data_IF_585113689029
#
_entry.id   IF_585113689029
#
_cell.length_a   1.000
_cell.length_b   1.000
_cell.length_c   1.000
_cell.angle_alpha   90.00
_cell.angle_beta   90.00
_cell.angle_gamma   90.00
#
_symmetry.space_group_name_H-M   'P 1'
#
loop_
_entity.id
_entity.type
_entity.pdbx_description
1 polymer ?
#
# COMPACT_ATOMS: atom_id res chain seq x y z
N UNK A 1 -5.83 25.71 -15.03
CA UNK A 1 -5.42 26.22 -14.16
C UNK A 1 -7.03 26.86 -13.63
N UNK A 2 -8.27 27.31 -14.23
CA UNK A 2 -9.20 27.10 -13.40
C UNK A 2 -9.87 26.08 -12.65
N UNK A 3 -9.81 24.97 -13.70
CA UNK A 3 -10.30 23.99 -12.77
C UNK A 3 -9.43 23.20 -11.51
N UNK A 4 -8.28 23.57 -11.18
CA UNK A 4 -7.89 23.47 -10.20
C UNK A 4 -7.55 23.93 -9.43
N UNK A 5 -8.05 25.26 -9.42
CA UNK A 5 -8.11 26.57 -8.95
C UNK A 5 -9.79 26.63 -8.01
N UNK A 6 -10.70 25.80 -8.77
CA UNK A 6 -11.89 25.64 -8.39
C UNK A 6 -12.14 24.16 -7.46
N UNK A 7 -11.42 23.47 -7.53
CA UNK A 7 -11.08 22.30 -7.04
C UNK A 7 -10.06 22.07 -5.71
N UNK A 8 -9.00 23.13 -5.73
CA UNK A 8 -8.68 23.47 -4.69
C UNK A 8 -9.18 24.43 -3.78
N UNK A 9 -10.48 25.17 -4.09
CA UNK A 9 -11.30 25.78 -3.17
C UNK A 9 -12.58 25.01 -2.54
N UNK A 10 -12.89 24.14 -2.86
CA UNK A 10 -13.97 22.80 -2.73
C UNK A 10 -13.27 22.31 -1.86
N UNK A 11 -11.72 21.64 -2.23
CA UNK A 11 -10.92 21.08 -0.93
C UNK A 11 -10.76 22.01 0.27
N UNK A 12 -10.68 23.39 0.46
CA UNK A 12 -10.67 24.13 1.09
C UNK A 12 -11.55 25.14 1.85
N UNK A 13 -12.43 24.67 1.22
CA UNK A 13 -14.00 25.54 1.82
C UNK A 13 -13.74 26.72 1.43
N UNK A 14 -13.17 27.05 0.54
CA UNK A 14 -13.21 28.70 -0.13
C UNK A 14 -14.13 29.34 -1.05
N UNK A 15 -14.23 30.21 -1.57
CA UNK A 15 -14.77 30.83 -3.05
C UNK A 15 -14.06 31.10 -3.88
N UNK A 16 -14.14 30.61 -4.29
CA UNK A 16 -13.04 31.50 -5.88
C UNK A 16 -12.86 32.84 -5.79
N UNK A 17 -13.39 33.72 -5.01
CA UNK A 17 -13.59 35.53 -4.93
C UNK A 17 -13.17 35.56 -3.88
N UNK A 18 -12.47 34.82 -2.59
CA UNK A 18 -12.21 35.33 -1.46
C UNK A 18 -10.35 36.02 -1.62
N UNK A 19 -10.69 36.95 -0.75
CA UNK A 19 -9.52 37.78 -1.36
C UNK A 19 -8.39 36.50 0.13
N UNK A 20 -8.35 35.90 0.52
CA UNK A 20 -7.60 35.38 1.71
C UNK A 20 -7.40 33.69 1.26
N UNK A 21 -7.12 33.22 0.13
CA UNK A 21 -7.52 31.68 0.32
C UNK A 21 -5.89 31.42 -0.38
N UNK A 22 -5.89 29.79 -0.15
CA UNK A 22 -4.88 29.05 -0.90
C UNK A 22 -4.75 29.56 -2.40
N UNK A 23 -3.66 29.45 -3.17
CA UNK A 23 -3.81 29.88 -4.66
C UNK A 23 -2.67 29.17 -5.25
N UNK A 24 -2.01 28.32 -6.07
CA UNK A 24 -1.07 28.26 -6.86
C UNK A 24 -0.89 29.36 -7.73
N UNK A 25 0.23 30.35 -7.68
CA UNK A 25 1.36 31.12 -8.25
C UNK A 25 1.48 30.44 -9.37
N UNK A 26 1.84 29.50 -9.21
CA UNK A 26 2.62 29.17 -10.33
C UNK A 26 1.69 28.14 -11.19
N UNK A 27 1.93 28.78 -12.89
CA UNK A 27 0.96 28.67 -13.77
C UNK A 27 1.91 27.61 -14.96
N UNK A 28 2.71 27.29 -14.83
CA UNK A 28 4.10 26.52 -16.07
C UNK A 28 3.87 24.90 -15.25
N UNK A 29 2.89 24.42 -14.57
CA UNK A 29 3.32 23.08 -14.18
C UNK A 29 2.35 22.44 -15.31
N UNK A 30 3.09 22.67 -16.30
CA UNK A 30 2.78 21.31 -17.23
C UNK A 30 3.85 21.03 -18.52
N UNK A 31 3.37 19.98 -19.24
CA UNK A 31 4.52 19.28 -19.98
C UNK A 31 4.92 20.71 -21.34
N UNK A 32 6.67 20.77 -20.75
CA UNK A 32 6.99 21.80 -21.27
C UNK A 32 7.37 21.38 -22.71
N UNK A 33 7.40 22.10 -23.63
CA UNK A 33 8.17 21.64 -25.17
C UNK A 33 9.79 22.07 -24.60
N UNK A 34 10.74 21.24 -25.63
CA UNK A 34 12.12 21.13 -26.17
C UNK A 34 12.29 22.52 -26.34
N UNK A 35 11.58 23.58 -27.71
CA UNK A 35 11.88 24.88 -26.98
C UNK A 35 11.85 25.60 -26.06
N UNK A 36 10.69 25.50 -25.40
CA UNK A 36 10.35 26.04 -24.28
C UNK A 36 11.46 25.90 -22.93
N UNK A 37 12.05 24.61 -23.17
CA UNK A 37 12.85 24.17 -22.12
C UNK A 37 14.55 24.79 -22.41
N UNK A 38 14.77 24.97 -23.59
CA UNK A 38 15.69 25.51 -24.13
C UNK A 38 16.01 26.83 -23.69
N UNK A 39 14.71 27.69 -23.87
CA UNK A 39 14.45 28.86 -23.56
C UNK A 39 14.51 28.89 -22.04
N UNK A 40 14.43 28.14 -21.15
CA UNK A 40 13.93 28.39 -19.71
C UNK A 40 15.68 27.93 -19.18
N UNK A 41 16.36 27.28 -19.68
CA UNK A 41 17.57 26.69 -19.41
C UNK A 41 18.96 27.50 -20.32
N UNK A 42 18.52 28.41 -21.04
CA UNK A 42 19.53 28.77 -22.20
C UNK A 42 20.79 29.11 -21.25
N UNK A 43 20.93 29.55 -20.27
CA UNK A 43 22.20 29.87 -18.99
C UNK A 43 22.83 28.74 -18.32
N UNK A 44 22.33 27.48 -18.73
CA UNK A 44 23.00 26.21 -18.27
C UNK A 44 22.48 25.29 -19.44
N UNK A 45 23.29 25.16 -20.29
CA UNK A 45 22.96 24.83 -21.80
C UNK A 45 23.24 23.13 -21.68
N UNK A 46 24.27 22.65 -20.23
CA UNK A 46 24.59 21.24 -19.79
C UNK A 46 23.36 20.77 -18.70
N UNK A 47 22.53 21.37 -18.41
CA UNK A 47 20.85 20.73 -17.82
C UNK A 47 20.90 19.98 -19.08
N UNK A 48 20.26 20.52 -19.76
CA UNK A 48 19.48 19.60 -21.07
C UNK A 48 20.31 18.56 -21.47
N UNK A 49 21.56 18.96 -21.32
CA UNK A 49 22.77 17.81 -22.32
C UNK A 49 22.71 16.68 -21.84
N UNK A 50 22.61 17.21 -20.30
CA UNK A 50 22.73 15.73 -18.92
C UNK A 50 21.45 15.35 -19.07
N UNK A 51 20.19 15.71 -19.40
CA UNK A 51 19.41 14.72 -19.11
C UNK A 51 19.31 13.83 -20.38
N UNK A 52 19.43 13.88 -21.38
CA UNK A 52 19.87 12.65 -22.29
C UNK A 52 20.73 11.97 -21.86
N UNK A 53 22.07 12.64 -21.91
CA UNK A 53 23.05 11.68 -21.03
C UNK A 53 22.78 9.98 -20.17
N UNK A 54 21.86 11.22 -18.98
CA UNK A 54 21.72 10.05 -17.94
C UNK A 54 20.26 8.98 -18.75
N UNK A 55 19.77 9.42 -18.97
CA UNK A 55 19.01 8.41 -19.99
C UNK A 55 19.37 7.49 -20.77
N UNK A 56 20.31 7.87 -21.68
CA UNK A 56 21.24 7.29 -21.97
C UNK A 56 22.29 5.98 -21.42
N UNK A 57 22.08 6.32 -20.11
CA UNK A 57 23.28 5.51 -19.18
C UNK A 57 22.39 4.64 -18.71
N UNK A 58 20.58 4.99 -18.30
CA UNK A 58 20.42 3.95 -17.97
C UNK A 58 19.41 3.36 -18.50
N UNK A 59 19.94 1.64 -18.29
CA UNK A 59 19.08 0.67 -18.88
C UNK A 59 18.55 -0.38 -17.90
N UNK A 60 17.43 -0.03 -17.84
CA UNK A 60 16.48 -1.12 -16.94
C UNK A 60 15.74 -1.86 -18.00
N UNK A 61 15.99 -3.19 -17.73
CA UNK A 61 15.21 -4.24 -17.74
C UNK A 61 14.20 -4.93 -16.61
N UNK A 62 13.01 -4.86 -17.09
CA UNK A 62 11.70 -5.33 -16.16
C UNK A 62 11.37 -6.76 -16.34
N UNK A 63 11.70 -7.71 -15.42
CA UNK A 63 11.28 -8.63 -15.39
C UNK A 63 10.14 -8.46 -14.71
N UNK A 64 8.84 -8.93 -15.53
CA UNK A 64 7.39 -9.31 -14.67
C UNK A 64 7.53 -10.53 -14.71
N UNK A 65 7.90 -11.74 -14.64
CA UNK A 65 7.65 -13.02 -14.33
C UNK A 65 8.25 -14.14 -13.41
N UNK A 66 9.05 -12.94 -12.12
CA UNK A 66 9.33 -13.24 -11.22
C UNK A 66 9.05 -12.60 -9.88
N UNK A 67 8.61 -12.72 -8.92
CA UNK A 67 8.31 -12.18 -7.49
C UNK A 67 9.59 -12.47 -6.57
N UNK A 68 10.18 -11.49 -6.26
CA UNK A 68 11.21 -11.33 -5.86
C UNK A 68 10.78 -11.26 -4.17
N UNK A 69 9.93 -12.53 -3.24
CA UNK A 69 10.24 -11.69 -1.95
C UNK A 69 11.05 -12.81 -0.91
N UNK A 70 11.38 -12.21 0.23
CA UNK A 70 12.04 -13.09 0.76
C UNK A 70 11.67 -14.63 1.44
N UNK A 71 12.41 -14.95 1.57
CA UNK A 71 11.90 -16.78 2.30
C UNK A 71 11.48 -16.95 3.45
N UNK A 72 10.23 -17.62 3.61
CA UNK A 72 9.63 -17.63 5.02
C UNK A 72 10.15 -19.06 5.47
N UNK A 73 10.65 -18.99 6.47
CA UNK A 73 11.42 -20.10 7.41
C UNK A 73 9.85 -21.25 7.59
N UNK A 74 9.25 -22.10 7.18
CA UNK A 74 8.37 -23.22 7.17
C UNK A 74 8.61 -24.43 8.24
N UNK A 75 7.79 -24.39 9.02
CA UNK A 75 7.85 -25.62 9.74
C UNK A 75 7.75 -27.11 8.65
N UNK A 76 8.40 -28.13 9.54
CA UNK A 76 8.80 -29.06 8.27
C UNK A 76 8.04 -29.67 7.67
N UNK A 77 7.33 -29.84 6.53
CA UNK A 77 6.27 -31.05 6.49
C UNK A 77 4.98 -29.35 5.60
N UNK A 78 5.52 -28.49 5.67
CA UNK A 78 4.51 -27.27 5.50
C UNK A 78 4.53 -26.69 4.03
N UNK A 79 3.56 -26.29 3.38
CA UNK A 79 3.44 -25.30 2.26
C UNK A 79 3.70 -23.69 2.61
N UNK A 80 3.86 -22.61 2.16
CA UNK A 80 3.50 -21.30 2.42
C UNK A 80 2.20 -21.17 2.32
N UNK A 81 1.23 -22.32 1.29
CA UNK A 81 -0.44 -21.72 1.66
C UNK A 81 -0.83 -22.96 2.60
N UNK A 82 -0.64 -23.94 3.60
CA UNK A 82 -0.83 -24.78 4.00
C UNK A 82 -0.91 -23.91 5.79
N UNK A 83 1.00 -23.44 5.64
CA UNK A 83 0.93 -22.47 6.86
C UNK A 83 0.20 -21.45 6.93
N UNK A 84 0.14 -20.57 5.60
CA UNK A 84 -0.41 -19.28 5.91
C UNK A 84 -2.55 -19.67 6.26
N UNK A 85 -3.04 -20.03 5.94
CA UNK A 85 -4.18 -20.90 5.91
C UNK A 85 -4.25 -21.37 7.50
N UNK A 86 -3.61 -22.43 8.50
CA UNK A 86 -3.47 -22.39 9.63
C UNK A 86 -3.46 -21.71 10.65
N UNK A 87 -2.49 -20.47 10.08
CA UNK A 87 -2.27 -19.61 10.89
C UNK A 87 -3.53 -18.59 11.12
N UNK A 88 -4.17 -18.24 9.62
CA UNK A 88 -5.00 -17.30 9.79
C UNK A 88 -6.59 -17.80 10.30
N UNK A 89 -6.28 -19.00 10.25
CA UNK A 89 -8.05 -19.60 11.16
C UNK A 89 -7.75 -19.52 12.53
N UNK A 90 -6.21 -19.89 13.07
CA UNK A 90 -6.05 -20.05 14.40
C UNK A 90 -6.12 -18.43 15.13
N UNK A 91 -5.88 -17.57 14.13
CA UNK A 91 -6.00 -15.96 14.67
C UNK A 91 -7.12 -16.13 14.34
N UNK A 92 -8.27 -16.11 13.52
CA UNK A 92 -9.53 -16.04 13.51
C UNK A 92 -10.12 -16.18 14.78
N UNK A 93 -10.17 -17.89 14.90
CA UNK A 93 -10.72 -18.53 16.02
C UNK A 93 -10.22 -17.31 17.41
N UNK A 94 -8.69 -17.03 18.06
CA UNK A 94 -8.71 -16.71 19.43
C UNK A 94 -9.20 -15.19 18.78
N UNK A 95 -9.09 -14.26 18.22
CA UNK A 95 -9.82 -12.99 17.51
C UNK A 95 -11.34 -12.81 18.02
N UNK A 96 -12.44 -14.38 17.47
CA UNK A 96 -13.62 -14.19 17.68
C UNK A 96 -13.89 -14.28 19.27
N UNK A 97 -12.67 -15.27 19.81
CA UNK A 97 -13.20 -15.64 21.21
C UNK A 97 -12.44 -14.32 22.25
N UNK A 98 -12.11 -13.08 21.88
CA UNK A 98 -11.90 -12.26 22.62
C UNK A 98 -12.63 -10.97 22.47
N UNK A 99 -13.39 -11.07 21.46
CA UNK A 99 -14.30 -9.97 20.72
C UNK A 99 -15.73 -9.56 21.89
N UNK A 100 -15.55 -8.28 21.99
CA UNK A 100 -16.05 -7.82 22.91
C UNK A 100 -17.84 -8.16 22.81
N UNK A 101 -18.18 -8.31 21.50
CA UNK A 101 -19.47 -8.87 21.28
C UNK A 101 -19.68 -10.32 20.72
N UNK A 102 -18.76 -10.82 21.36
CA UNK A 102 -18.61 -12.37 21.05
C UNK A 102 -20.21 -12.94 21.25
N UNK A 103 -21.10 -12.77 22.19
CA UNK A 103 -22.05 -13.12 22.58
C UNK A 103 -23.53 -12.77 21.75
N UNK A 104 -22.87 -11.74 20.51
CA UNK A 104 -24.33 -11.49 19.98
C UNK A 104 -23.98 -11.29 18.36
N UNK A 105 -22.34 -11.29 18.06
CA UNK A 105 -21.98 -11.59 16.68
C UNK A 105 -21.90 -13.12 16.01
N UNK A 106 -22.52 -13.48 14.73
CA UNK A 106 -22.85 -14.90 14.18
C UNK A 106 -21.01 -14.63 13.67
N UNK A 107 -20.25 -16.30 14.31
CA UNK A 107 -19.08 -16.12 13.95
C UNK A 107 -19.08 -16.81 12.28
N UNK A 108 -20.01 -17.51 11.66
CA UNK A 108 -20.04 -17.68 10.50
C UNK A 108 -19.97 -16.80 9.40
N UNK A 109 -20.35 -15.60 9.69
CA UNK A 109 -20.01 -14.25 9.00
C UNK A 109 -18.30 -14.55 8.28
N UNK A 110 -18.06 -14.56 9.27
CA UNK A 110 -16.44 -13.80 9.59
C UNK A 110 -15.94 -15.77 9.31
N UNK A 111 -15.69 -16.75 9.14
CA UNK A 111 -15.57 -17.59 8.77
C UNK A 111 -15.80 -17.88 6.82
N UNK A 112 -16.84 -17.57 6.68
CA UNK A 112 -17.19 -17.40 5.29
C UNK A 112 -16.25 -16.66 4.63
N UNK A 113 -15.90 -15.57 5.16
CA UNK A 113 -15.15 -14.10 4.32
C UNK A 113 -14.35 -14.77 4.37
N UNK A 114 -13.07 -15.40 5.94
CA UNK A 114 -11.82 -15.71 5.97
C UNK A 114 -11.44 -16.69 4.70
N UNK A 115 -12.44 -17.66 4.85
CA UNK A 115 -12.45 -18.91 3.61
C UNK A 115 -12.37 -18.36 2.25
N UNK A 116 -13.05 -17.26 1.77
CA UNK A 116 -13.09 -16.41 0.42
C UNK A 116 -11.87 -15.59 0.40
N UNK A 117 -11.74 -14.77 1.56
CA UNK A 117 -9.98 -14.13 1.25
C UNK A 117 -9.11 -15.28 1.19
N UNK A 118 -8.78 -16.40 2.23
CA UNK A 118 -7.94 -17.22 2.11
C UNK A 118 -7.78 -18.12 0.46
N UNK A 119 -8.95 -18.29 -0.45
CA UNK A 119 -8.66 -18.58 -1.54
C UNK A 119 -8.04 -17.79 -2.46
N UNK A 120 -8.61 -16.47 -2.30
CA UNK A 120 -7.88 -15.50 -3.47
C UNK A 120 -6.69 -15.09 -3.29
N UNK A 121 -6.28 -14.99 -2.04
CA UNK A 121 -4.41 -14.93 -1.14
C UNK A 121 -3.91 -15.99 -2.60
N UNK A 122 -4.53 -17.92 -2.07
CA UNK A 122 -3.77 -18.19 -2.17
C UNK A 122 -3.76 -18.22 -4.03
N UNK A 123 -4.75 -18.51 -4.42
CA UNK A 123 -4.45 -18.19 -5.92
C UNK A 123 -4.07 -17.43 -6.72
N UNK A 124 -3.90 -16.10 -6.04
CA UNK A 124 -2.74 -15.10 -6.53
C UNK A 124 -1.27 -15.11 -6.14
N UNK A 125 -0.97 -16.29 -4.93
CA UNK A 125 -0.04 -16.80 -5.07
C UNK A 125 0.56 -15.69 -3.97
N UNK A 126 -0.71 -14.98 -3.13
CA UNK A 126 0.50 -14.15 -2.24
C UNK A 126 0.84 -14.53 -0.75
N UNK A 127 0.27 -15.97 -0.49
CA UNK A 127 0.69 -16.35 0.97
C UNK A 127 1.82 -16.16 2.08
N UNK A 128 3.00 -16.44 1.08
CA UNK A 128 4.46 -15.69 1.43
C UNK A 128 4.40 -14.36 2.17
N UNK A 129 3.87 -14.02 1.04
CA UNK A 129 3.74 -11.89 1.35
C UNK A 129 3.16 -11.71 2.88
N UNK A 130 1.95 -12.19 3.00
CA UNK A 130 1.05 -12.42 4.48
C UNK A 130 1.85 -12.78 5.85
N UNK A 131 2.70 -14.10 5.17
CA UNK A 131 3.44 -14.74 6.63
C UNK A 131 4.34 -13.73 6.71
N UNK A 132 5.36 -12.97 6.07
CA UNK A 132 6.35 -12.32 6.15
C UNK A 132 5.49 -11.00 6.83
N UNK A 133 4.55 -10.52 6.21
CA UNK A 133 4.16 -9.40 6.76
C UNK A 133 3.82 -9.54 8.43
N UNK A 134 3.23 -10.82 8.47
CA UNK A 134 2.80 -11.05 10.01
C UNK A 134 3.63 -11.58 10.73
N UNK A 135 4.94 -11.65 10.49
CA UNK A 135 5.79 -12.23 11.01
C UNK A 135 7.04 -10.85 11.74
N UNK A 136 6.88 -10.08 11.06
CA UNK A 136 7.90 -9.08 11.22
C UNK A 136 7.20 -7.88 12.48
N UNK A 137 5.16 -8.20 11.81
CA UNK A 137 4.32 -6.58 12.73
C UNK A 137 4.05 -7.51 14.16
N UNK A 138 4.09 -9.14 14.08
CA UNK A 138 3.96 -9.63 15.21
C UNK A 138 5.04 -9.92 16.44
N UNK A 139 6.55 -9.65 15.91
CA UNK A 139 7.66 -9.71 16.32
C UNK A 139 7.98 -8.30 17.13
N UNK A 140 7.40 -7.48 16.23
CA UNK A 140 7.21 -6.20 16.85
C UNK A 140 6.61 -5.78 18.19
N UNK A 141 5.62 -6.35 17.66
CA UNK A 141 4.43 -5.89 19.12
C UNK A 141 4.51 -6.71 20.22
N UNK A 142 5.32 -8.18 19.86
CA UNK A 142 6.03 -8.74 20.89
C UNK A 142 7.21 -8.68 21.97
N UNK A 143 7.69 -7.12 21.33
CA UNK A 143 8.60 -6.35 22.01
C UNK A 143 8.24 -5.28 22.24
N UNK A 144 6.92 -4.79 22.21
CA UNK A 144 6.49 -3.80 22.79
C UNK A 144 6.84 -2.35 21.91
N UNK A 145 7.40 -2.71 20.95
CA UNK A 145 7.27 -1.74 19.74
C UNK A 145 6.15 -1.31 19.16
N UNK A 146 5.62 -0.20 19.06
CA UNK A 146 4.39 0.56 18.60
C UNK A 146 4.26 0.25 17.13
N UNK A 147 3.04 -0.74 16.56
CA UNK A 147 2.54 -0.70 15.18
C UNK A 147 1.34 -0.07 15.10
N UNK A 148 0.94 0.47 13.81
CA UNK A 148 0.05 1.79 13.86
C UNK A 148 -1.10 0.34 13.50
N UNK A 149 -2.43 0.95 13.41
CA UNK A 149 -3.50 -0.05 13.32
C UNK A 149 -3.80 -0.84 12.01
N UNK A 150 -2.88 -0.23 10.67
CA UNK A 150 -2.56 -0.54 9.20
C UNK A 150 -3.76 0.78 9.01
N UNK A 151 -3.71 0.70 7.50
CA UNK A 151 -3.42 1.42 6.18
C UNK A 151 -4.45 1.37 5.15
N UNK A 152 -5.15 2.18 3.90
CA UNK A 152 -5.53 1.81 3.01
C UNK A 152 -6.75 0.55 3.48
N UNK A 153 -6.59 -0.33 1.96
CA UNK A 153 -7.56 -1.17 1.59
C UNK A 153 -7.83 -2.09 2.59
N UNK A 154 -6.35 -3.22 3.64
CA UNK A 154 -5.88 -3.83 4.37
C UNK A 154 -6.68 -3.81 5.52
N UNK A 155 -7.33 -2.72 5.80
CA UNK A 155 -8.20 -2.68 7.18
C UNK A 155 -9.65 -2.82 7.36
N UNK A 156 -9.82 -3.86 5.40
CA UNK A 156 -10.87 -4.26 5.68
C UNK A 156 -10.61 -5.78 5.06
N UNK A 157 -9.54 -6.12 5.22
CA UNK A 157 -9.16 -7.99 5.09
C UNK A 157 -9.36 -8.39 6.64
N UNK A 158 -10.03 -9.61 6.87
CA UNK A 158 -10.31 -10.01 7.88
C UNK A 158 -9.22 -11.19 7.96
N UNK A 159 -8.45 -11.64 6.87
CA UNK A 159 -7.32 -12.37 6.71
C UNK A 159 -6.50 -11.62 7.95
N UNK A 160 -5.55 -10.38 7.38
CA UNK A 160 -4.91 -9.06 8.08
C UNK A 160 -5.54 -9.13 9.37
N UNK A 161 -6.34 -9.09 9.90
CA UNK A 161 -7.18 -9.03 11.09
C UNK A 161 -6.61 -10.30 11.71
N UNK A 162 -6.95 -11.24 11.51
CA UNK A 162 -6.83 -12.49 11.99
C UNK A 162 -5.23 -12.99 12.27
N UNK A 163 -4.41 -12.60 11.36
CA UNK A 163 -2.87 -12.70 11.18
C UNK A 163 -2.42 -11.49 12.47
N UNK A 164 -3.11 -10.73 12.51
CA UNK A 164 -2.88 -9.51 13.38
C UNK A 164 -1.90 -8.52 12.89
N UNK A 165 -2.32 -8.26 11.37
CA UNK A 165 -1.45 -7.37 10.84
C UNK A 165 -1.91 -5.94 10.99
N UNK A 166 -3.63 -6.34 11.00
CA UNK A 166 -4.04 -4.67 11.44
C UNK A 166 -5.03 -5.40 12.96
N UNK A 167 -5.69 -4.33 13.77
CA UNK A 167 -6.44 -4.22 14.55
C UNK A 167 -7.55 -4.11 14.65
#
# INVERSE_FOLDING_TARGET
VEAHDVLLCIQTQAKVNDAKRMRFEARDLYYKSAEEMEQAFKHIPEALSNTVRIAEECHVEMDFTHHYFPVYELPEGMTLSTEFQRLAREGLKQRLELHPDRDTIDPKIYWDRLEMELKVICEMGFPGYFLIVQDFINWAKGNDIPVGPGRGSAAGSIVAWALRITN
#
